data_IF_154329551422
#
_entry.id   IF_154329551422
#
_cell.length_a   1.000
_cell.length_b   1.000
_cell.length_c   1.000
_cell.angle_alpha   90.00
_cell.angle_beta   90.00
_cell.angle_gamma   90.00
#
_symmetry.space_group_name_H-M   'P 1'
#
loop_
_entity.id
_entity.type
_entity.pdbx_description
1 polymer ?
#
# COMPACT_ATOMS: atom_id res chain seq x y z
N UNK A 1 -14.96 -24.48 -10.61
CA UNK A 1 -14.49 -23.22 -10.36
C UNK A 1 -15.75 -22.86 -9.04
N UNK A 2 -14.90 -23.00 -7.91
CA UNK A 2 -15.73 -22.53 -6.67
C UNK A 2 -15.89 -20.99 -6.66
N UNK A 3 -17.07 -20.53 -7.05
CA UNK A 3 -17.22 -19.18 -7.16
C UNK A 3 -16.76 -18.33 -5.73
N UNK A 4 -16.11 -17.43 -6.02
CA UNK A 4 -15.10 -16.58 -5.40
C UNK A 4 -16.56 -15.73 -4.20
N UNK A 5 -16.98 -15.36 -3.12
CA UNK A 5 -17.49 -14.67 -2.60
C UNK A 5 -17.44 -13.73 -2.28
N UNK A 6 -18.22 -12.87 -2.97
CA UNK A 6 -17.57 -11.64 -2.90
C UNK A 6 -18.44 -11.05 -1.37
N UNK A 7 -17.57 -10.63 -0.21
CA UNK A 7 -18.15 -9.79 0.85
C UNK A 7 -17.86 -8.53 0.87
N UNK A 8 -18.88 -7.88 0.70
CA UNK A 8 -19.46 -6.54 1.34
C UNK A 8 -19.54 -6.78 2.39
N UNK A 9 -19.16 -5.70 3.10
CA UNK A 9 -18.71 -5.20 4.66
C UNK A 9 -18.83 -3.80 4.93
N UNK A 10 -19.38 -3.72 6.36
CA UNK A 10 -19.60 -2.17 6.34
C UNK A 10 -17.89 -1.68 7.19
N UNK A 11 -17.14 -0.94 6.48
CA UNK A 11 -15.91 -0.36 7.09
C UNK A 11 -15.86 0.00 8.39
N UNK A 12 -15.58 -0.91 9.03
CA UNK A 12 -15.31 -0.62 10.82
C UNK A 12 -14.47 0.60 11.45
N UNK A 13 -13.66 1.02 10.21
CA UNK A 13 -12.94 1.97 10.21
C UNK A 13 -13.40 3.46 9.20
N UNK A 14 -14.83 3.34 9.54
CA UNK A 14 -15.25 4.69 8.78
C UNK A 14 -15.53 5.80 9.88
N UNK A 15 -14.51 7.20 9.54
CA UNK A 15 -14.86 8.31 10.28
C UNK A 15 -15.78 9.10 9.54
N UNK A 16 -16.67 9.42 10.32
CA UNK A 16 -17.48 10.52 9.64
C UNK A 16 -16.45 12.21 9.97
N UNK A 17 -15.38 11.99 9.53
CA UNK A 17 -15.02 13.35 9.54
C UNK A 17 -15.47 14.10 8.21
N UNK A 18 -16.61 15.08 8.45
CA UNK A 18 -16.81 15.74 7.31
C UNK A 18 -15.86 16.37 6.54
N UNK A 19 -14.18 16.76 6.08
CA UNK A 19 -14.03 17.29 5.25
C UNK A 19 -12.73 16.47 4.74
N UNK A 20 -12.39 14.72 5.32
CA UNK A 20 -11.37 14.39 4.48
C UNK A 20 -11.92 13.80 3.09
N UNK A 21 -12.96 13.89 2.52
CA UNK A 21 -13.53 13.47 0.99
C UNK A 21 -12.68 14.88 0.10
N UNK A 22 -12.92 16.11 0.70
CA UNK A 22 -12.24 17.27 0.16
C UNK A 22 -11.16 17.51 0.20
N UNK A 23 -10.57 17.21 1.25
CA UNK A 23 -8.89 16.98 1.24
C UNK A 23 -7.86 16.19 1.41
N UNK A 24 -8.24 14.73 0.86
CA UNK A 24 -7.62 13.91 1.32
C UNK A 24 -6.46 13.74 -0.41
N UNK A 25 -6.62 14.90 -0.98
CA UNK A 25 -6.02 15.02 -2.45
C UNK A 25 -5.02 16.30 -2.72
N UNK A 26 -5.08 17.17 -1.61
CA UNK A 26 -4.59 18.42 -1.76
C UNK A 26 -2.95 17.92 -1.36
N UNK A 27 -2.03 19.40 -1.90
CA UNK A 27 -0.89 18.80 -2.02
C UNK A 27 -0.14 18.97 -0.20
N UNK A 28 -1.28 19.76 0.72
CA UNK A 28 -0.56 19.67 1.95
C UNK A 28 -0.63 18.52 3.27
N UNK A 29 -2.51 17.76 2.79
CA UNK A 29 -2.75 16.50 2.58
C UNK A 29 -2.81 15.28 2.43
N UNK A 30 -2.38 15.37 1.02
CA UNK A 30 -2.07 13.88 -0.10
C UNK A 30 -1.77 12.88 0.72
N UNK A 31 -0.31 13.14 1.35
CA UNK A 31 0.59 11.97 2.21
C UNK A 31 -0.90 11.12 2.88
N UNK A 32 -1.19 12.26 4.00
CA UNK A 32 -2.05 11.59 4.88
C UNK A 32 -3.40 10.80 4.27
N UNK A 33 -3.84 11.75 3.19
CA UNK A 33 -5.44 11.13 2.36
C UNK A 33 -4.88 9.99 1.53
N UNK A 34 -3.38 9.83 1.39
CA UNK A 34 -3.77 8.11 1.00
C UNK A 34 -3.55 7.08 1.77
N UNK A 35 -2.90 7.49 2.80
CA UNK A 35 -3.04 6.36 3.64
C UNK A 35 -4.42 6.28 4.50
N UNK A 36 -5.56 6.67 4.98
CA UNK A 36 -6.65 6.95 4.80
C UNK A 36 -7.98 6.70 3.92
N UNK A 37 -7.68 6.64 2.55
CA UNK A 37 -8.37 6.92 2.35
C UNK A 37 -9.82 5.37 2.51
N UNK A 38 -9.20 4.33 2.81
CA UNK A 38 -9.88 3.53 3.35
C UNK A 38 -11.15 3.75 4.50
N UNK A 39 -10.88 4.86 5.32
CA UNK A 39 -11.27 5.06 6.57
C UNK A 39 -12.83 5.49 6.05
N UNK A 40 -12.93 6.66 4.53
CA UNK A 40 -13.77 7.40 4.16
C UNK A 40 -14.89 6.70 3.38
N UNK A 41 -14.67 5.75 2.91
CA UNK A 41 -15.71 4.44 2.19
C UNK A 41 -16.41 3.68 3.38
N UNK A 42 -17.89 3.60 2.67
CA UNK A 42 -18.88 3.40 3.67
C UNK A 42 -18.96 2.00 3.54
N UNK A 43 -18.44 1.30 2.57
CA UNK A 43 -18.53 -0.54 2.13
C UNK A 43 -17.20 -0.60 1.36
N UNK A 44 -16.46 -1.35 1.83
CA UNK A 44 -15.12 -2.22 1.30
C UNK A 44 -15.66 -3.93 0.40
N UNK A 45 -15.24 -3.67 -0.56
CA UNK A 45 -14.84 -5.08 -0.85
C UNK A 45 -13.41 -5.66 -1.07
N UNK A 46 -13.64 -6.59 0.03
CA UNK A 46 -11.99 -7.40 0.20
C UNK A 46 -11.94 -8.81 -0.98
N UNK A 47 -11.11 -8.75 -1.77
CA UNK A 47 -10.54 -10.08 -2.20
C UNK A 47 -9.49 -10.37 -1.58
N UNK A 48 -9.50 -11.91 -1.87
CA UNK A 48 -8.87 -13.28 -0.90
C UNK A 48 -8.45 -13.96 -2.17
N UNK A 49 -7.31 -14.07 -2.04
CA UNK A 49 -6.71 -15.67 -3.33
C UNK A 49 -6.42 -16.66 -1.75
N UNK A 50 -6.98 -17.66 -2.58
CA UNK A 50 -7.22 -19.29 -1.84
C UNK A 50 -5.15 -19.67 -1.93
N UNK A 51 -4.87 -19.16 -2.66
CA UNK A 51 -2.92 -19.19 -3.04
C UNK A 51 -2.79 -18.23 -1.98
N UNK A 52 -2.09 -18.68 -1.35
CA UNK A 52 -1.21 -17.73 -0.05
C UNK A 52 0.52 -17.70 -0.88
N UNK A 53 1.10 -17.25 -1.25
CA UNK A 53 2.09 -16.83 -2.00
C UNK A 53 3.43 -16.27 -0.43
N UNK A 54 4.22 -17.79 0.36
CA UNK A 54 4.79 -17.63 1.21
C UNK A 54 6.08 -16.55 0.78
N UNK A 55 6.90 -15.48 1.01
CA UNK A 55 8.04 -14.55 0.66
C UNK A 55 8.78 -14.86 1.52
N UNK A 56 9.95 -15.25 1.41
CA UNK A 56 11.22 -15.39 1.98
C UNK A 56 12.21 -14.11 2.79
N UNK A 57 12.61 -14.17 3.35
CA UNK A 57 13.05 -12.67 3.40
C UNK A 57 14.52 -12.68 3.18
N UNK A 58 15.27 -12.60 2.56
CA UNK A 58 16.80 -12.80 2.37
C UNK A 58 17.41 -11.40 1.92
N UNK A 59 17.66 -10.87 3.00
CA UNK A 59 18.31 -9.19 2.77
C UNK A 59 19.53 -8.89 1.81
N UNK A 60 19.78 -8.36 1.36
CA UNK A 60 21.29 -8.20 0.56
C UNK A 60 21.53 -6.32 0.95
N UNK A 61 22.44 -6.60 1.91
CA UNK A 61 22.61 -5.29 2.67
C UNK A 61 23.36 -3.91 1.52
N UNK A 62 23.38 -5.22 0.34
CA UNK A 62 24.48 -4.53 -0.98
C UNK A 62 23.26 -3.36 -1.63
N UNK A 63 21.75 -3.69 -1.68
CA UNK A 63 20.97 -3.17 -2.59
C UNK A 63 20.75 -1.46 -1.45
N UNK A 64 20.56 -1.23 -0.03
CA UNK A 64 20.78 -0.23 0.79
C UNK A 64 22.03 0.69 0.64
N UNK A 65 23.06 0.16 -0.10
CA UNK A 65 24.21 1.10 -0.65
C UNK A 65 24.00 2.05 -1.67
N UNK A 66 23.17 1.23 -2.73
CA UNK A 66 22.87 2.22 -4.34
C UNK A 66 23.07 3.43 -4.05
N UNK A 67 23.35 4.15 -4.82
CA UNK A 67 22.80 5.60 -4.67
C UNK A 67 21.87 6.15 -5.37
N UNK A 68 20.91 5.03 -5.78
CA UNK A 68 19.70 5.67 -6.02
C UNK A 68 18.64 5.53 -5.40
N UNK A 69 19.30 4.01 -4.39
CA UNK A 69 18.40 3.41 -3.40
C UNK A 69 18.18 4.73 -2.40
N UNK A 70 19.77 4.99 -2.02
CA UNK A 70 20.03 6.46 -0.89
C UNK A 70 19.19 7.64 -1.52
N UNK A 71 18.84 7.75 -3.12
CA UNK A 71 18.59 8.81 -2.83
C UNK A 71 17.06 8.97 -3.01
N UNK A 72 16.29 8.21 -3.27
CA UNK A 72 14.77 8.01 -3.20
C UNK A 72 14.46 7.33 -1.78
N UNK A 73 15.31 6.93 -0.59
CA UNK A 73 14.52 6.52 0.74
C UNK A 73 14.59 7.85 1.41
N UNK A 74 15.76 9.14 0.76
CA UNK A 74 15.84 10.33 1.28
C UNK A 74 14.59 11.19 1.15
N UNK A 75 13.69 11.04 0.54
CA UNK A 75 12.87 12.05 -0.22
C UNK A 75 11.62 12.07 0.57
N UNK A 76 11.16 13.12 0.98
CA UNK A 76 10.41 13.84 1.88
C UNK A 76 9.09 13.16 1.36
N UNK A 77 9.13 12.43 -0.05
CA UNK A 77 7.57 11.92 -0.45
C UNK A 77 7.51 10.15 -0.30
N UNK A 78 9.20 9.76 -0.27
CA UNK A 78 8.86 8.70 0.26
C UNK A 78 7.65 7.82 1.38
N UNK A 79 7.51 6.72 1.32
CA UNK A 79 6.74 5.84 1.64
C UNK A 79 7.24 4.35 1.67
N UNK A 80 7.45 4.00 0.92
CA UNK A 80 7.89 2.14 0.87
C UNK A 80 8.88 1.73 -0.68
N UNK A 81 9.90 1.20 0.17
CA UNK A 81 10.23 0.37 -1.25
C UNK A 81 10.87 -1.64 -0.68
N UNK A 82 10.34 -2.21 -1.90
CA UNK A 82 10.57 -3.24 -1.63
C UNK A 82 11.09 -3.58 -3.05
N UNK A 83 12.24 -4.89 -2.70
CA UNK A 83 13.01 -5.36 -3.88
C UNK A 83 12.80 -6.51 -3.28
N UNK A 84 12.35 -7.51 -4.44
CA UNK A 84 12.41 -9.01 -4.64
C UNK A 84 12.76 -9.55 -5.88
N UNK A 85 13.10 -10.72 -6.01
CA UNK A 85 13.10 -11.88 -6.46
C UNK A 85 12.75 -13.25 -6.22
N UNK A 86 11.76 -13.34 -7.15
CA UNK A 86 10.91 -14.56 -7.19
C UNK A 86 10.49 -14.89 -6.20
N UNK A 87 10.42 -15.89 -4.98
CA UNK A 87 9.93 -15.69 -3.74
C UNK A 87 10.79 -15.38 -2.51
N UNK A 88 11.48 -14.22 -3.08
CA UNK A 88 12.61 -13.69 -1.72
C UNK A 88 12.47 -12.29 -1.87
N UNK A 89 12.26 -11.59 -0.76
CA UNK A 89 12.72 -10.23 -0.29
C UNK A 89 13.69 -10.11 0.03
N UNK A 90 14.94 -9.31 -0.98
CA UNK A 90 15.95 -9.26 -0.90
C UNK A 90 16.15 -7.68 0.15
N UNK A 91 15.41 -6.81 -0.08
CA UNK A 91 15.42 -5.48 0.57
C UNK A 91 14.19 -4.69 0.90
N UNK A 92 13.64 -4.03 2.03
CA UNK A 92 12.34 -3.81 2.39
C UNK A 92 12.82 -2.64 3.24
N UNK A 93 12.33 -1.37 2.96
CA UNK A 93 12.14 0.32 3.52
C UNK A 93 10.79 0.55 3.94
N UNK A 94 10.58 1.47 5.17
CA UNK A 94 9.41 2.37 5.12
C UNK A 94 10.13 3.67 5.84
N UNK A 95 9.06 4.44 5.26
CA UNK A 95 9.14 5.87 5.78
C UNK A 95 8.93 5.84 7.31
N UNK A 96 9.41 6.89 8.27
CA UNK A 96 9.09 6.49 9.64
C UNK A 96 7.55 6.76 10.08
N UNK A 97 6.58 7.72 9.05
CA UNK A 97 5.08 7.21 9.47
C UNK A 97 4.54 6.54 8.63
N UNK A 98 5.35 5.51 8.14
CA UNK A 98 4.60 4.61 6.97
C UNK A 98 4.22 2.85 7.90
N UNK A 99 4.20 2.47 7.94
CA UNK A 99 3.81 0.99 8.55
C UNK A 99 3.82 0.30 7.17
N UNK A 100 4.89 -0.98 7.25
CA UNK A 100 4.89 -2.42 6.30
C UNK A 100 3.13 -3.15 6.37
N UNK A 101 2.36 -2.72 7.20
CA UNK A 101 0.78 -2.96 6.64
C UNK A 101 -0.24 -1.71 6.15
N UNK A 102 0.40 -0.58 6.38
CA UNK A 102 -0.35 0.84 6.04
C UNK A 102 -0.83 0.51 4.84
N UNK A 103 -2.04 0.60 4.77
CA UNK A 103 -2.95 0.42 3.62
C UNK A 103 -2.69 2.17 2.66
N UNK A 104 -2.85 1.90 1.16
CA UNK A 104 -2.34 3.11 0.59
C UNK A 104 -2.54 2.95 -0.70
N UNK A 105 -3.43 4.26 -1.38
CA UNK A 105 -3.99 4.81 -2.44
C UNK A 105 -2.53 4.46 -3.55
N UNK A 106 -3.03 3.49 -4.43
CA UNK A 106 -2.04 3.39 -5.98
C UNK A 106 -2.68 4.20 -7.19
N UNK A 107 -4.14 4.84 -6.98
CA UNK A 107 -4.56 5.10 -8.35
C UNK A 107 -4.61 4.25 -9.65
N UNK A 108 -3.93 4.73 -10.23
CA UNK A 108 -4.62 4.52 -11.65
C UNK A 108 -3.04 2.87 -11.79
N UNK A 109 -2.38 2.29 -11.34
CA UNK A 109 -1.42 1.61 -10.45
C UNK A 109 -2.37 0.17 -10.70
N UNK A 110 -3.49 0.50 -9.82
CA UNK A 110 -4.70 -0.30 -9.59
C UNK A 110 -5.19 -1.22 -10.85
N UNK A 111 -5.14 -0.50 -12.16
CA UNK A 111 -5.59 -0.92 -13.70
C UNK A 111 -4.92 -2.08 -14.14
N UNK A 112 -3.48 -2.02 -13.53
CA UNK A 112 -2.28 -3.14 -13.77
C UNK A 112 -2.68 -4.74 -12.96
N UNK A 113 -3.59 -4.62 -11.67
CA UNK A 113 -4.45 -5.59 -11.09
C UNK A 113 -5.32 -5.89 -11.41
N UNK A 114 -6.34 -4.98 -12.33
CA UNK A 114 -7.67 -5.21 -12.87
C UNK A 114 -7.77 -6.13 -13.82
N UNK A 115 -7.06 -5.85 -15.22
CA UNK A 115 -6.08 -6.50 -16.30
C UNK A 115 -6.00 -8.03 -15.98
N UNK A 116 -5.44 -8.19 -15.04
CA UNK A 116 -5.43 -9.51 -14.93
C UNK A 116 -5.95 -10.65 -14.33
#
# INVERSE_FOLDING_TARGET
>A
MKKQKLLSVRNPELTTVKDNKALWNLPKTRRSGYKNLHKINRYSIYLRSDLILKLNSKTNKTIAKLPLVKKMTKNKSFCSLIVGNRQNILFEKYAKDFKKNQPQTIMSITKMFVNL
#
